data_IF_114434317703
#
_entry.id   IF_114434317703
#
_cell.length_a   1.000
_cell.length_b   1.000
_cell.length_c   1.000
_cell.angle_alpha   90.00
_cell.angle_beta   90.00
_cell.angle_gamma   90.00
#
_symmetry.space_group_name_H-M   'P 1'
#
loop_
_entity.id
_entity.type
_entity.pdbx_description
1 polymer ?
#
# COMPACT_ATOMS: atom_id res chain seq x y z
N UNK A 1 20.47 24.46 -0.35
CA UNK A 1 20.32 23.03 0.48
C UNK A 1 20.15 22.14 -1.55
N UNK A 2 21.73 21.14 -1.40
CA UNK A 2 21.82 20.57 -2.79
C UNK A 2 20.80 19.10 -2.88
N UNK A 3 20.17 19.29 -1.56
CA UNK A 3 19.06 18.01 -1.63
C UNK A 3 17.59 18.71 -2.01
N UNK A 4 17.36 19.85 -2.10
CA UNK A 4 15.56 20.40 -2.19
C UNK A 4 16.15 21.12 -3.59
N UNK A 5 16.78 21.83 -3.52
CA UNK A 5 16.84 22.91 -4.18
C UNK A 5 16.64 24.48 -3.56
N UNK A 6 16.24 24.36 -2.70
CA UNK A 6 15.14 25.34 -1.91
C UNK A 6 16.72 26.08 -1.78
N UNK A 7 16.15 27.82 -1.93
CA UNK A 7 16.88 28.48 -1.69
C UNK A 7 17.75 28.76 -0.11
N UNK A 8 18.79 29.58 0.08
CA UNK A 8 19.45 29.47 1.48
C UNK A 8 18.37 29.95 1.98
N UNK A 9 18.11 29.64 3.53
CA UNK A 9 16.60 30.50 4.60
C UNK A 9 17.16 32.04 4.55
N UNK A 10 16.55 32.81 4.65
CA UNK A 10 16.27 33.91 4.79
C UNK A 10 17.07 34.18 6.05
N UNK A 11 18.33 34.85 6.43
CA UNK A 11 18.89 35.11 7.17
C UNK A 11 19.16 36.72 7.77
N UNK A 12 18.39 37.13 8.35
CA UNK A 12 18.05 38.60 8.58
C UNK A 12 19.26 38.78 8.69
N UNK A 13 19.37 40.24 7.85
CA UNK A 13 20.82 40.72 7.55
C UNK A 13 20.84 41.78 8.39
N UNK A 14 21.87 42.23 8.95
CA UNK A 14 21.70 43.46 9.96
C UNK A 14 21.97 44.53 8.51
N UNK A 15 21.49 45.93 8.66
CA UNK A 15 21.58 46.74 7.91
C UNK A 15 23.11 47.59 7.67
N UNK A 16 23.76 47.23 8.86
CA UNK A 16 24.62 48.32 8.88
C UNK A 16 25.13 49.51 9.24
N UNK A 17 23.65 50.08 9.23
CA UNK A 17 23.86 50.93 10.22
C UNK A 17 23.68 51.41 11.35
N UNK A 18 23.89 50.29 12.66
CA UNK A 18 23.82 50.35 13.94
C UNK A 18 22.83 50.10 14.23
N UNK A 19 22.02 49.80 13.96
CA UNK A 19 20.21 50.21 14.27
C UNK A 19 20.04 48.99 15.09
N UNK A 20 20.78 47.57 13.96
CA UNK A 20 20.58 46.22 14.56
C UNK A 20 19.35 45.44 13.89
N UNK A 21 19.08 44.35 13.75
CA UNK A 21 18.14 43.88 13.41
C UNK A 21 16.85 44.25 13.64
N UNK A 22 15.78 44.63 12.71
CA UNK A 22 14.54 44.62 12.64
C UNK A 22 13.68 43.95 13.42
N UNK A 23 12.73 43.96 14.53
CA UNK A 23 12.08 42.97 15.19
C UNK A 23 10.92 42.43 13.81
N UNK A 24 10.82 42.88 12.74
CA UNK A 24 9.94 42.48 11.74
C UNK A 24 10.47 41.40 11.50
N UNK A 25 12.12 41.90 10.90
CA UNK A 25 12.95 40.54 10.08
C UNK A 25 13.28 39.33 11.31
N UNK A 26 13.29 39.70 12.31
CA UNK A 26 13.59 38.66 13.21
C UNK A 26 12.20 37.69 13.53
N UNK A 27 10.91 38.34 13.35
CA UNK A 27 9.59 37.27 13.41
C UNK A 27 9.59 36.64 11.88
N UNK A 28 10.00 36.93 10.99
CA UNK A 28 9.76 37.05 9.89
C UNK A 28 10.88 35.59 9.94
N UNK A 29 12.21 35.52 10.01
CA UNK A 29 13.16 34.73 10.07
C UNK A 29 12.30 33.21 11.21
N UNK A 30 12.00 33.84 12.65
CA UNK A 30 11.47 32.78 13.32
C UNK A 30 10.19 32.39 13.17
N UNK A 31 9.18 32.62 11.88
CA UNK A 31 8.28 31.95 11.71
C UNK A 31 8.82 30.87 10.07
N UNK A 32 9.65 31.39 9.45
CA UNK A 32 10.19 30.58 8.46
C UNK A 32 10.77 29.44 9.34
N UNK A 33 12.26 29.12 9.94
CA UNK A 33 12.42 28.30 11.09
C UNK A 33 11.20 27.28 11.49
N UNK A 34 10.54 28.30 11.92
CA UNK A 34 9.52 26.80 12.64
C UNK A 34 8.47 26.03 11.82
N UNK A 35 8.69 26.83 10.33
CA UNK A 35 8.00 26.01 8.92
C UNK A 35 8.86 24.62 8.59
N UNK A 36 9.97 25.13 9.09
CA UNK A 36 11.73 24.36 8.29
C UNK A 36 11.81 23.25 9.08
N UNK A 37 11.40 23.68 10.66
CA UNK A 37 11.82 22.40 11.89
C UNK A 37 10.65 21.33 12.54
N UNK A 38 9.77 21.56 11.07
CA UNK A 38 8.54 20.64 11.88
C UNK A 38 9.37 19.40 11.80
N UNK A 39 9.15 19.14 12.88
CA UNK A 39 8.97 17.30 13.24
C UNK A 39 7.97 16.26 13.27
N UNK A 40 7.92 15.69 11.97
CA UNK A 40 6.62 14.65 12.07
C UNK A 40 7.34 13.59 12.59
N UNK A 41 6.65 12.50 13.50
CA UNK A 41 6.77 11.85 13.83
C UNK A 41 5.40 10.25 13.60
N UNK A 42 6.11 9.99 12.72
CA UNK A 42 5.33 8.71 12.11
C UNK A 42 5.40 7.37 12.88
N UNK A 43 4.80 6.34 13.96
CA UNK A 43 4.31 5.37 14.09
C UNK A 43 3.84 4.58 13.43
N UNK A 44 4.09 3.63 12.68
CA UNK A 44 3.22 2.53 11.96
C UNK A 44 3.53 0.84 12.59
N UNK A 45 2.43 0.62 13.04
CA UNK A 45 2.79 -0.54 13.55
C UNK A 45 1.61 -2.19 13.36
N UNK A 46 2.39 -2.79 12.38
CA UNK A 46 2.05 -4.34 11.39
C UNK A 46 2.03 -5.29 12.86
N UNK A 47 1.04 -5.95 12.59
CA UNK A 47 0.90 -7.77 12.98
C UNK A 47 0.38 -8.27 11.64
N UNK A 48 0.89 -9.64 11.21
CA UNK A 48 0.68 -10.38 10.12
C UNK A 48 0.19 -11.95 10.58
N UNK A 49 -0.41 -12.41 10.26
CA UNK A 49 -0.71 -13.79 10.54
C UNK A 49 -1.06 -14.77 8.97
N UNK A 50 -0.28 -15.36 8.74
CA UNK A 50 -0.62 -16.53 7.63
C UNK A 50 -0.43 -17.68 7.63
N UNK A 51 -1.18 -18.32 6.78
CA UNK A 51 -1.22 -20.06 6.43
C UNK A 51 -1.08 -20.32 5.01
N UNK A 52 -0.63 -21.30 4.24
CA UNK A 52 -0.82 -21.80 3.37
C UNK A 52 -0.69 -23.92 2.99
N UNK A 53 -1.16 -23.74 2.39
CA UNK A 53 -1.54 -25.54 2.42
C UNK A 53 -1.61 -25.93 0.69
N UNK A 54 -0.60 -26.60 0.74
CA UNK A 54 -0.17 -26.92 -0.49
C UNK A 54 -0.60 -28.57 -0.95
N UNK A 55 -1.47 -29.25 -1.72
CA UNK A 55 -1.64 -30.22 -1.80
C UNK A 55 -1.33 -31.29 -3.12
N UNK A 56 -0.63 -32.40 -3.12
CA UNK A 56 -0.60 -32.74 -4.59
C UNK A 56 -1.39 -34.37 -4.43
N UNK A 57 -2.58 -34.08 -5.26
CA UNK A 57 -2.49 -36.14 -5.57
C UNK A 57 -2.70 -36.53 -6.70
N UNK A 58 -1.78 -37.65 -6.57
CA UNK A 58 -1.18 -38.50 -7.87
C UNK A 58 -0.67 -37.58 -9.21
N UNK A 59 0.23 -36.68 -8.24
CA UNK A 59 0.99 -35.89 -9.28
C UNK A 59 0.02 -35.17 -10.53
N UNK A 60 -1.50 -35.35 -10.40
CA UNK A 60 -2.50 -34.96 -11.01
C UNK A 60 -2.98 -33.44 -11.02
N UNK A 61 -3.27 -33.27 -9.56
CA UNK A 61 -3.86 -32.22 -9.07
C UNK A 61 -3.16 -31.82 -8.17
N UNK A 62 -3.31 -30.28 -8.03
CA UNK A 62 -2.38 -29.71 -6.94
C UNK A 62 -3.44 -28.82 -6.70
N UNK A 63 -3.66 -28.65 -5.53
CA UNK A 63 -4.65 -27.96 -4.83
C UNK A 63 -3.51 -26.83 -3.98
N UNK A 64 -3.81 -25.54 -4.30
CA UNK A 64 -2.90 -24.15 -3.30
C UNK A 64 -3.97 -23.32 -2.34
N UNK A 65 -3.63 -23.37 -1.18
CA UNK A 65 -4.88 -22.50 -0.35
C UNK A 65 -4.14 -21.58 0.39
N UNK A 66 -3.87 -20.26 0.30
CA UNK A 66 -3.34 -19.77 1.55
C UNK A 66 -4.55 -18.40 1.70
N UNK A 67 -4.13 -18.42 3.32
CA UNK A 67 -5.09 -17.28 4.32
C UNK A 67 -3.93 -16.57 4.53
N UNK A 68 -4.24 -15.04 5.00
CA UNK A 68 -3.28 -14.12 5.21
C UNK A 68 -4.33 -12.84 6.17
N UNK A 69 -3.97 -12.40 7.00
CA UNK A 69 -4.62 -11.64 7.97
C UNK A 69 -3.77 -10.93 8.53
N UNK A 70 -3.80 -9.38 8.10
CA UNK A 70 -3.08 -8.35 7.96
C UNK A 70 -3.32 -7.08 9.18
N UNK A 71 -2.71 -6.78 10.47
CA UNK A 71 -3.44 -5.94 11.37
C UNK A 71 -2.56 -4.38 10.71
N UNK A 72 -2.84 -3.33 11.41
CA UNK A 72 -2.22 -1.93 11.38
C UNK A 72 -3.36 -1.04 12.04
N UNK A 73 -2.30 -0.28 12.43
CA UNK A 73 -2.78 0.98 13.51
C UNK A 73 -3.19 2.12 12.08
N UNK A 74 -2.94 1.88 11.07
CA UNK A 74 -3.20 2.91 9.76
C UNK A 74 -4.79 2.92 9.13
N UNK A 75 -5.19 1.67 9.91
CA UNK A 75 -6.67 1.66 9.73
C UNK A 75 -7.71 1.92 11.01
N UNK A 76 -8.92 2.29 10.58
CA UNK A 76 -9.84 2.19 11.62
C UNK A 76 -9.97 1.31 12.65
N UNK A 77 -10.08 1.85 14.21
CA UNK A 77 -10.55 1.16 14.98
C UNK A 77 -11.71 -0.62 14.46
N UNK A 78 -12.47 -0.26 13.88
CA UNK A 78 -13.28 -1.28 13.74
C UNK A 78 -12.63 -2.36 12.64
N UNK A 79 -11.94 -1.98 12.03
CA UNK A 79 -11.69 -2.45 11.04
C UNK A 79 -9.69 -3.02 10.76
N UNK A 80 -9.34 -2.71 11.89
CA UNK A 80 -7.62 -3.20 12.03
C UNK A 80 -7.06 -4.60 11.35
N UNK A 81 -7.92 -5.33 11.54
CA UNK A 81 -7.71 -6.67 11.12
C UNK A 81 -7.89 -6.69 9.37
N UNK A 82 -7.07 -7.38 8.34
CA UNK A 82 -7.90 -7.16 7.14
C UNK A 82 -7.70 -9.01 6.82
N UNK A 83 -8.53 -9.82 6.55
CA UNK A 83 -8.29 -11.46 5.75
C UNK A 83 -8.20 -11.28 4.38
N UNK A 84 -7.33 -11.78 3.89
CA UNK A 84 -7.10 -11.77 2.55
C UNK A 84 -6.92 -13.66 2.49
N UNK A 85 -7.43 -13.90 1.43
CA UNK A 85 -7.13 -15.75 0.64
C UNK A 85 -6.95 -15.70 -0.31
N UNK A 86 -6.39 -16.77 -1.16
CA UNK A 86 -6.05 -17.36 -2.06
C UNK A 86 -5.96 -18.74 -2.41
N UNK A 87 -7.06 -19.12 -3.92
CA UNK A 87 -7.02 -20.51 -3.62
C UNK A 87 -6.91 -20.75 -5.20
N UNK A 88 -6.09 -21.95 -5.36
CA UNK A 88 -5.49 -22.47 -6.39
C UNK A 88 -5.65 -23.67 -7.18
N UNK A 89 -5.82 -24.28 -8.15
CA UNK A 89 -5.68 -25.95 -8.69
C UNK A 89 -4.93 -25.68 -10.07
N UNK A 90 -4.88 -26.72 -10.08
CA UNK A 90 -3.81 -27.74 -11.05
C UNK A 90 -3.99 -28.46 -11.51
N UNK A 91 -4.74 -29.09 -12.98
CA UNK A 91 -4.85 -30.16 -13.39
C UNK A 91 -3.88 -30.57 -14.33
N UNK A 92 -3.23 -31.63 -14.21
CA UNK A 92 -2.09 -32.03 -15.36
C UNK A 92 -2.52 -32.87 -16.21
N UNK A 93 -3.46 -32.41 -17.16
CA UNK A 93 -4.36 -33.39 -17.76
C UNK A 93 -3.68 -34.29 -18.86
N UNK A 94 -2.25 -33.83 -19.26
CA UNK A 94 -1.23 -34.72 -19.66
C UNK A 94 -1.12 -36.32 -18.96
N UNK A 95 -1.28 -36.05 -17.54
CA UNK A 95 -0.96 -37.36 -16.56
C UNK A 95 -1.97 -38.20 -16.64
N UNK A 96 -3.17 -37.98 -17.42
CA UNK A 96 -4.31 -38.86 -17.57
C UNK A 96 -4.40 -40.03 -18.44
N UNK A 97 -4.88 -41.20 -18.18
CA UNK A 97 -4.54 -42.11 -18.83
C UNK A 97 -5.15 -42.19 -20.22
N UNK A 98 -6.31 -41.23 -20.27
CA UNK A 98 -7.06 -41.53 -21.62
C UNK A 98 -6.03 -40.27 -22.19
N UNK A 99 -5.00 -39.64 -21.92
CA UNK A 99 -3.98 -38.47 -22.93
C UNK A 99 -3.14 -39.34 -23.52
N UNK A 100 -2.64 -40.75 -22.89
CA UNK A 100 -1.90 -41.47 -23.61
C UNK A 100 -1.21 -41.62 -25.20
N UNK A 101 -2.56 -41.49 -25.54
CA UNK A 101 -2.95 -42.19 -26.99
C UNK A 101 -2.20 -40.53 -27.74
N UNK A 102 -2.66 -39.54 -27.22
CA UNK A 102 -2.36 -38.03 -27.63
C UNK A 102 -0.96 -37.67 -27.69
N UNK A 103 -0.29 -38.21 -26.33
CA UNK A 103 0.61 -37.43 -25.61
C UNK A 103 2.36 -37.50 -26.36
N UNK A 104 2.34 -38.12 -27.89
CA UNK A 104 3.20 -38.23 -28.61
C UNK A 104 3.12 -36.49 -29.09
N UNK A 105 2.14 -36.29 -29.46
CA UNK A 105 1.77 -34.71 -30.20
C UNK A 105 1.59 -33.86 -29.08
N UNK A 106 0.82 -34.16 -28.04
CA UNK A 106 0.46 -32.78 -27.34
C UNK A 106 1.22 -33.73 -25.60
N UNK A 107 2.36 -33.03 -25.74
CA UNK A 107 3.44 -33.74 -24.19
C UNK A 107 2.67 -33.37 -22.98
N UNK A 108 2.32 -32.03 -23.12
CA UNK A 108 1.96 -31.52 -22.06
C UNK A 108 0.94 -30.54 -22.18
N UNK A 109 -0.31 -30.88 -20.94
CA UNK A 109 -1.58 -30.41 -20.75
C UNK A 109 -2.13 -29.81 -19.61
N UNK A 110 -1.79 -28.62 -18.80
CA UNK A 110 -2.22 -28.20 -18.02
C UNK A 110 -3.03 -27.50 -17.45
N UNK A 111 -4.27 -27.36 -17.47
CA UNK A 111 -5.63 -26.56 -16.89
C UNK A 111 -5.43 -25.85 -15.30
N UNK A 112 -4.79 -24.46 -15.23
CA UNK A 112 -5.23 -23.92 -13.82
C UNK A 112 -6.35 -22.66 -13.77
N UNK A 113 -6.55 -23.04 -12.32
CA UNK A 113 -7.64 -21.95 -11.64
C UNK A 113 -7.21 -21.12 -10.81
N UNK A 114 -7.20 -19.84 -10.39
CA UNK A 114 -7.19 -19.19 -9.30
C UNK A 114 -7.95 -18.56 -9.35
N UNK A 115 -8.13 -17.64 -8.08
CA UNK A 115 -9.01 -16.88 -7.56
C UNK A 115 -8.49 -16.66 -5.58
N UNK A 116 -8.86 -15.14 -5.68
CA UNK A 116 -8.33 -14.49 -4.48
C UNK A 116 -8.93 -13.07 -4.34
N UNK A 117 -8.20 -13.05 -3.12
CA UNK A 117 -8.79 -11.23 -2.70
C UNK A 117 -7.31 -10.72 -2.83
N UNK A 118 -6.80 -9.38 -3.45
CA UNK A 118 -5.71 -8.79 -3.00
C UNK A 118 -5.94 -7.35 -2.68
N UNK A 119 -5.56 -7.07 -1.49
CA UNK A 119 -5.97 -5.56 -0.76
C UNK A 119 -4.62 -4.59 -0.95
N UNK A 120 -5.07 -3.68 -0.82
CA UNK A 120 -4.29 -2.29 -1.27
C UNK A 120 -4.53 -1.29 0.07
N UNK A 121 -3.18 -0.49 0.36
CA UNK A 121 -3.58 0.38 1.21
C UNK A 121 -3.60 1.88 0.62
N UNK A 122 -4.15 2.65 0.82
CA UNK A 122 -4.05 4.41 0.69
C UNK A 122 -3.44 4.58 1.58
N UNK A 123 -2.57 5.32 1.44
CA UNK A 123 -1.34 5.67 2.48
C UNK A 123 -1.71 7.39 2.81
N UNK A 124 -2.41 7.73 1.99
CA UNK A 124 -2.82 9.28 2.07
C UNK A 124 -4.26 9.47 3.10
N UNK A 125 -4.47 8.65 3.50
CA UNK A 125 -5.95 8.48 4.02
C UNK A 125 -5.22 8.14 5.85
N UNK A 126 -5.75 9.17 6.52
CA UNK A 126 -5.51 8.22 7.92
C UNK A 126 -7.04 8.67 8.85
N UNK A 127 -7.15 7.26 9.93
CA UNK A 127 -8.37 6.64 10.52
C UNK A 127 -8.45 8.03 11.88
N UNK A 128 -7.07 8.59 11.96
CA UNK A 128 -7.54 9.29 12.87
C UNK A 128 -8.14 11.00 12.78
N UNK A 129 -8.62 11.48 13.66
CA UNK A 129 -8.87 12.55 14.04
C UNK A 129 -7.20 13.71 14.05
N UNK A 130 -7.27 14.83 12.95
CA UNK A 130 -6.45 15.43 12.52
C UNK A 130 -6.68 16.81 12.62
N UNK A 131 -6.07 17.74 13.83
CA UNK A 131 -6.19 18.87 13.90
C UNK A 131 -5.48 19.49 13.54
N UNK A 132 -5.06 20.46 12.46
CA UNK A 132 -4.21 21.68 12.75
C UNK A 132 -4.57 22.93 13.51
N UNK A 133 -3.46 23.49 14.04
CA UNK A 133 -3.54 24.66 14.55
C UNK A 133 -2.76 25.89 13.94
N UNK A 134 -3.66 27.10 14.23
CA UNK A 134 -2.36 28.28 13.68
C UNK A 134 -2.06 28.57 14.63
N UNK A 135 -1.19 28.99 14.39
CA UNK A 135 -0.04 30.53 14.97
C UNK A 135 -0.10 31.26 15.19
N UNK A 136 0.06 32.02 16.16
CA UNK A 136 -0.45 33.46 15.77
C UNK A 136 -1.84 34.24 15.36
N UNK A 137 -3.23 33.36 15.66
CA UNK A 137 -4.04 34.38 15.22
C UNK A 137 -4.37 35.01 16.48
N UNK A 138 -4.06 36.52 16.25
CA UNK A 138 -4.47 37.56 17.13
C UNK A 138 -6.43 37.68 16.81
N UNK A 139 -7.06 37.85 17.28
CA UNK A 139 -8.39 38.37 17.76
C UNK A 139 -7.99 40.10 18.19
N UNK A 140 -7.52 40.38 19.40
CA UNK A 140 -6.88 41.35 19.27
C UNK A 140 -5.55 41.85 19.79
N UNK A 141 -5.19 43.13 19.54
CA UNK A 141 -3.46 43.13 20.36
C UNK A 141 -3.00 42.69 21.54
N UNK A 142 -4.02 42.20 22.56
CA UNK A 142 -3.74 41.94 23.88
C UNK A 142 -3.58 40.31 23.76
N UNK A 143 -4.27 39.80 22.81
CA UNK A 143 -4.31 37.96 23.34
C UNK A 143 -3.91 37.12 21.92
N UNK A 144 -3.34 36.28 22.44
CA UNK A 144 -3.07 35.11 21.62
C UNK A 144 -3.72 33.83 21.72
N UNK A 145 -4.73 33.87 20.42
CA UNK A 145 -5.79 32.56 20.78
C UNK A 145 -4.79 31.68 20.06
N UNK A 146 -4.99 30.19 19.89
CA UNK A 146 -4.68 29.10 19.11
C UNK A 146 -5.61 28.61 18.51
N UNK A 147 -6.46 28.82 17.58
CA UNK A 147 -7.20 28.26 16.56
C UNK A 147 -6.57 27.42 15.65
N UNK A 148 -7.54 25.83 16.28
CA UNK A 148 -7.19 24.87 15.88
C UNK A 148 -8.94 24.76 14.72
N UNK A 149 -8.68 23.99 13.56
CA UNK A 149 -9.40 23.08 12.82
C UNK A 149 -8.88 21.75 12.57
N UNK A 150 -9.99 21.05 11.91
CA UNK A 150 -10.56 20.06 12.09
C UNK A 150 -10.06 19.69 10.12
N UNK A 151 -8.66 18.92 10.07
CA UNK A 151 -7.92 18.83 8.69
C UNK A 151 -8.47 17.61 8.66
N UNK A 152 -8.71 16.29 9.24
CA UNK A 152 -9.18 15.23 9.11
C UNK A 152 -9.94 14.54 9.86
N UNK A 153 -11.39 14.34 9.45
CA UNK A 153 -12.49 13.83 10.31
C UNK A 153 -12.31 12.30 10.88
N UNK A 154 -12.12 11.59 11.67
CA UNK A 154 -12.53 10.37 12.00
C UNK A 154 -13.04 9.33 11.28
N UNK A 155 -12.18 8.12 10.65
CA UNK A 155 -12.95 7.11 9.60
C UNK A 155 -12.68 6.00 10.64
N UNK A 156 -13.69 5.31 11.54
CA UNK A 156 -12.96 4.33 12.23
C UNK A 156 -13.62 2.92 11.22
N UNK A 157 -14.61 3.41 10.38
CA UNK A 157 -14.22 1.93 9.09
C UNK A 157 -13.29 2.18 7.73
N UNK A 158 -12.31 3.21 8.21
CA UNK A 158 -11.03 3.14 7.12
C UNK A 158 -10.84 1.44 6.53
N UNK A 159 -11.18 1.23 5.63
CA UNK A 159 -9.91 0.06 5.35
C UNK A 159 -9.65 -0.46 3.93
N UNK A 160 -9.06 -1.56 3.91
CA UNK A 160 -8.22 -2.09 2.60
C UNK A 160 -8.96 -1.68 1.38
N UNK A 161 -9.06 -1.46 0.30
CA UNK A 161 -9.31 -1.67 -0.87
C UNK A 161 -9.61 -3.13 -1.24
N UNK A 162 -10.22 -3.94 -1.13
CA UNK A 162 -10.33 -5.31 -1.63
C UNK A 162 -10.75 -5.36 -3.11
N UNK A 163 -9.50 -5.89 -4.22
CA UNK A 163 -9.91 -6.20 -5.33
C UNK A 163 -9.35 -7.92 -5.41
N UNK A 164 -10.83 -8.74 -6.21
CA UNK A 164 -10.78 -9.99 -5.99
C UNK A 164 -10.55 -10.27 -7.72
N UNK A 165 -9.22 -11.42 -8.02
CA UNK A 165 -9.24 -11.43 -8.72
C UNK A 165 -9.09 -13.17 -9.21
N UNK A 166 -10.09 -13.36 -10.55
CA UNK A 166 -9.86 -14.44 -10.91
C UNK A 166 -9.12 -15.03 -12.51
N UNK A 167 -8.57 -16.37 -12.06
CA UNK A 167 -7.50 -16.49 -13.62
C UNK A 167 -7.64 -17.59 -13.62
N UNK A 168 -7.67 -17.84 -15.10
CA UNK A 168 -7.80 -19.57 -15.41
C UNK A 168 -6.45 -19.60 -16.76
N UNK A 169 -5.59 -20.60 -16.84
CA UNK A 169 -4.32 -20.56 -17.46
C UNK A 169 -4.73 -21.54 -18.03
N UNK A 170 -4.42 -22.20 -19.26
CA UNK A 170 -4.29 -23.52 -20.03
C UNK A 170 -2.61 -23.36 -20.61
N UNK A 171 -1.92 -24.43 -19.95
CA UNK A 171 -0.50 -24.28 -20.28
C UNK A 171 -0.51 -26.15 -21.26
N UNK A 172 0.67 -25.64 -22.28
CA UNK A 172 0.11 -26.67 -23.33
C UNK A 172 1.45 -26.88 -23.86
N UNK A 173 2.36 -28.08 -23.79
CA UNK A 173 3.44 -28.39 -24.89
C UNK A 173 3.42 -29.10 -25.97
N UNK A 174 3.93 -28.89 -27.09
CA UNK A 174 3.79 -29.77 -28.69
C UNK A 174 5.17 -30.54 -28.86
N UNK A 175 5.11 -31.79 -29.28
CA UNK A 175 5.92 -32.77 -29.92
C UNK A 175 7.54 -32.60 -28.88
N UNK A 176 6.91 -33.11 -27.76
CA UNK A 176 8.16 -33.22 -26.85
C UNK A 176 8.56 -31.87 -25.95
N UNK A 177 7.95 -31.17 -26.06
CA UNK A 177 7.78 -29.81 -25.77
C UNK A 177 8.33 -28.54 -26.23
N UNK A 178 8.66 -28.89 -27.72
CA UNK A 178 9.41 -28.35 -28.39
C UNK A 178 8.78 -26.84 -28.89
N UNK A 179 7.67 -27.03 -28.97
CA UNK A 179 6.62 -25.79 -28.50
C UNK A 179 5.90 -25.41 -27.55
N UNK A 180 5.84 -24.99 -26.98
CA UNK A 180 5.38 -24.44 -25.24
C UNK A 180 4.54 -22.93 -25.56
N UNK A 181 3.57 -22.99 -24.82
CA UNK A 181 2.37 -22.22 -24.59
C UNK A 181 1.92 -22.17 -23.38
N UNK A 182 1.09 -20.77 -23.16
CA UNK A 182 0.16 -20.43 -21.85
C UNK A 182 -0.63 -19.51 -22.74
N UNK A 183 -1.92 -19.94 -22.23
CA UNK A 183 -3.09 -19.28 -22.76
C UNK A 183 -3.57 -18.77 -21.50
N UNK A 184 -4.16 -17.27 -20.80
CA UNK A 184 -4.24 -17.37 -19.32
C UNK A 184 -5.55 -15.94 -20.16
N UNK A 185 -6.66 -16.45 -19.27
CA UNK A 185 -7.48 -14.91 -19.51
C UNK A 185 -7.74 -14.62 -18.07
N UNK A 186 -7.94 -13.34 -17.40
CA UNK A 186 -8.24 -13.05 -16.25
C UNK A 186 -9.25 -12.13 -16.10
N UNK A 187 -10.05 -11.95 -15.06
CA UNK A 187 -10.81 -10.86 -14.22
C UNK A 187 -10.57 -10.58 -13.24
N UNK A 188 -10.54 -9.04 -13.14
CA UNK A 188 -10.22 -8.23 -11.95
C UNK A 188 -11.54 -7.20 -11.66
N UNK A 189 -11.87 -7.39 -9.98
CA UNK A 189 -12.90 -6.62 -10.01
C UNK A 189 -13.04 -5.94 -8.44
#
# INVERSE_FOLDING_TARGET
>A
DPVTGNSAMPVPKDPGNGEGFKYSDLVSYANAMDQLSGQEIEENRFASFYGALDYSLFDRYVLNVSFRTDGSNNFGSDEQFNPTWSAGAVWHVSEETFMEVVRPVLSRLSLRVATGYTGNINKTVKPNLMMKYYKNFRISDDENYRMGYINNAPNPKLRWEKTRDVKVALDFGLWKDRINGIVEAYWRK
#
